data_IF_437305752748
#
_entry.id   IF_437305752748
#
_cell.length_a   1.000
_cell.length_b   1.000
_cell.length_c   1.000
_cell.angle_alpha   90.00
_cell.angle_beta   90.00
_cell.angle_gamma   90.00
#
_symmetry.space_group_name_H-M   'P 1'
#
loop_
_entity.id
_entity.type
_entity.pdbx_description
1 polymer ?
#
# COMPACT_ATOMS: atom_id res chain seq x y z
N UNK A 1 -5.23 79.29 47.23
CA UNK A 1 -5.90 79.20 46.11
C UNK A 1 -5.07 79.03 44.60
N UNK A 2 -5.70 77.40 44.23
CA UNK A 2 -4.69 76.63 42.97
C UNK A 2 -3.60 76.91 42.52
N UNK A 3 -2.65 75.92 41.95
CA UNK A 3 -2.53 74.69 41.69
C UNK A 3 -2.07 73.77 41.20
N UNK A 4 -1.54 72.65 41.53
CA UNK A 4 -0.12 71.80 40.73
C UNK A 4 -0.58 71.44 39.31
N UNK A 5 0.59 72.21 38.55
CA UNK A 5 0.25 70.76 37.52
C UNK A 5 2.15 70.49 37.11
N UNK A 6 2.38 69.05 37.55
CA UNK A 6 3.59 68.35 37.07
C UNK A 6 3.39 68.05 35.63
N UNK A 7 4.73 68.03 34.94
CA UNK A 7 4.27 67.85 33.49
C UNK A 7 5.15 65.78 33.93
N UNK A 8 4.14 65.25 33.77
CA UNK A 8 4.27 63.63 33.33
C UNK A 8 4.15 63.70 32.08
N UNK A 9 5.52 63.45 31.81
CA UNK A 9 5.88 62.48 30.47
C UNK A 9 5.97 61.38 29.81
N UNK A 10 4.41 61.29 29.40
CA UNK A 10 3.91 59.79 29.07
C UNK A 10 4.95 58.77 28.23
N UNK A 11 5.05 57.76 29.03
CA UNK A 11 5.63 56.58 27.95
C UNK A 11 4.80 55.89 27.41
N UNK A 12 5.22 55.99 26.13
CA UNK A 12 3.98 54.94 25.20
C UNK A 12 4.01 53.26 25.59
N UNK A 13 3.47 52.41 25.46
CA UNK A 13 3.80 51.19 26.05
C UNK A 13 3.83 50.50 24.96
N UNK A 14 5.24 50.15 24.74
CA UNK A 14 5.71 48.94 23.74
C UNK A 14 4.76 47.41 23.79
N UNK A 15 3.92 47.32 22.56
CA UNK A 15 2.87 46.72 22.88
C UNK A 15 4.30 44.76 22.12
N UNK A 16 4.36 44.30 23.15
CA UNK A 16 4.58 42.77 22.88
C UNK A 16 4.09 41.80 22.48
N UNK A 17 3.46 41.40 21.53
CA UNK A 17 2.27 40.72 20.99
C UNK A 17 3.68 39.70 19.83
N UNK A 18 4.23 38.53 20.34
CA UNK A 18 4.92 37.71 19.77
C UNK A 18 5.05 36.49 19.98
N UNK A 19 5.60 36.37 21.28
CA UNK A 19 6.61 35.40 21.41
C UNK A 19 5.77 33.85 22.24
N UNK A 20 4.35 34.28 22.16
CA UNK A 20 3.90 33.01 22.87
C UNK A 20 3.22 32.29 21.87
N UNK A 21 2.50 32.59 20.62
CA UNK A 21 2.09 31.97 19.55
C UNK A 21 2.90 31.04 18.86
N UNK A 22 4.22 31.86 18.73
CA UNK A 22 5.47 31.22 17.49
C UNK A 22 5.61 30.07 18.36
N UNK A 23 6.02 29.23 19.43
CA UNK A 23 6.59 28.46 20.15
C UNK A 23 4.97 26.90 20.22
N UNK A 24 3.84 27.47 20.23
CA UNK A 24 2.46 26.36 20.26
C UNK A 24 2.53 25.82 18.66
N UNK A 25 2.62 26.73 17.64
CA UNK A 25 2.86 26.54 16.55
C UNK A 25 3.75 25.24 16.07
N UNK A 26 5.05 25.50 16.75
CA UNK A 26 6.27 24.84 16.20
C UNK A 26 6.09 23.07 17.14
N UNK A 27 5.03 23.31 17.96
CA UNK A 27 4.84 21.99 18.75
C UNK A 27 3.36 21.62 17.96
N UNK A 28 2.49 22.22 17.82
CA UNK A 28 1.50 21.39 16.94
C UNK A 28 1.96 20.44 15.39
N UNK A 29 2.67 21.64 14.71
CA UNK A 29 3.67 21.03 13.02
C UNK A 29 4.43 19.92 13.66
N UNK A 30 5.00 19.50 14.36
CA UNK A 30 5.78 18.83 14.59
C UNK A 30 5.16 17.55 15.31
N UNK A 31 3.84 17.56 15.69
CA UNK A 31 2.98 16.68 16.00
C UNK A 31 1.96 16.36 14.92
N UNK A 32 1.76 17.24 13.96
CA UNK A 32 0.94 17.08 12.67
C UNK A 32 1.89 15.95 11.71
N UNK A 33 3.18 16.29 11.94
CA UNK A 33 4.29 15.57 10.82
C UNK A 33 4.74 14.35 11.00
N UNK A 34 4.00 14.17 12.37
CA UNK A 34 4.47 12.01 12.03
C UNK A 34 3.07 11.32 11.42
N UNK A 35 2.10 11.83 11.34
CA UNK A 35 1.54 10.70 10.10
C UNK A 35 2.65 10.31 8.97
N UNK A 36 3.46 9.82 9.69
CA UNK A 36 4.08 8.66 8.81
C UNK A 36 2.78 7.79 7.90
N UNK A 37 2.57 7.79 6.92
CA UNK A 37 1.46 6.42 6.36
C UNK A 37 2.28 5.16 7.09
N UNK A 38 1.30 4.80 7.77
CA UNK A 38 1.37 3.54 8.43
C UNK A 38 1.30 2.50 6.74
N UNK A 39 2.77 1.91 6.87
CA UNK A 39 2.90 1.14 5.72
C UNK A 39 1.84 0.50 5.23
N UNK A 40 1.13 0.46 4.58
CA UNK A 40 -0.07 0.20 3.98
C UNK A 40 0.11 -1.65 3.46
N UNK A 41 0.60 -2.34 3.78
CA UNK A 41 0.34 -3.49 2.57
C UNK A 41 -0.42 -3.63 1.71
N UNK A 42 -0.26 -3.52 0.51
CA UNK A 42 -1.48 -3.72 -0.20
C UNK A 42 -1.56 -4.79 -0.68
N UNK A 43 -3.01 -5.24 -0.80
CA UNK A 43 -3.46 -6.63 -1.08
C UNK A 43 -3.39 -6.47 -2.63
N UNK A 44 -3.29 -7.42 -3.17
CA UNK A 44 -3.37 -7.89 -4.75
C UNK A 44 -3.87 -8.70 -5.07
N UNK A 45 -5.17 -8.68 -5.36
CA UNK A 45 -6.41 -10.24 -5.91
C UNK A 45 -5.79 -9.77 -7.62
N UNK A 46 -5.87 -11.52 -7.69
CA UNK A 46 -5.99 -11.43 -9.50
C UNK A 46 -6.56 -12.62 -9.71
N UNK A 47 -7.06 -13.07 -10.63
CA UNK A 47 -7.30 -14.48 -11.98
C UNK A 47 -6.33 -14.39 -12.93
N UNK A 48 -5.62 -15.96 -12.53
CA UNK A 48 -4.60 -16.36 -14.13
C UNK A 48 -6.33 -16.38 -15.10
N UNK A 49 -6.25 -15.45 -16.70
CA UNK A 49 -6.73 -15.25 -17.47
C UNK A 49 -7.60 -16.69 -17.93
N UNK A 50 -7.06 -17.89 -17.82
CA UNK A 50 -7.52 -19.29 -17.89
C UNK A 50 -8.51 -20.30 -17.07
N UNK A 51 -8.40 -19.01 -16.10
CA UNK A 51 -8.98 -19.76 -15.00
C UNK A 51 -10.34 -20.36 -14.90
N UNK A 52 -11.26 -21.45 -14.49
CA UNK A 52 -12.27 -21.70 -14.51
C UNK A 52 -12.82 -20.94 -13.10
N UNK A 53 -14.14 -20.91 -12.84
CA UNK A 53 -15.09 -20.56 -12.18
C UNK A 53 -15.94 -21.14 -11.15
N UNK A 54 -15.60 -22.66 -11.99
CA UNK A 54 -16.74 -23.40 -10.85
C UNK A 54 -16.16 -24.10 -9.61
N UNK A 55 -16.53 -25.02 -9.29
CA UNK A 55 -16.48 -26.21 -7.72
C UNK A 55 -15.18 -26.28 -7.96
N UNK A 56 -14.50 -25.67 -7.39
CA UNK A 56 -12.77 -26.59 -6.85
C UNK A 56 -11.96 -26.36 -7.86
N UNK A 57 -12.32 -25.01 -8.94
CA UNK A 57 -11.39 -24.29 -10.02
C UNK A 57 -11.00 -23.23 -9.57
N UNK A 58 -10.18 -22.35 -10.29
CA UNK A 58 -9.19 -21.14 -9.91
C UNK A 58 -7.92 -20.90 -10.18
N UNK A 59 -7.47 -19.90 -9.36
CA UNK A 59 -6.32 -19.52 -9.10
C UNK A 59 -5.42 -19.65 -7.89
N UNK A 60 -4.03 -20.46 -7.91
CA UNK A 60 -3.79 -20.61 -6.87
C UNK A 60 -2.01 -20.02 -7.00
N UNK A 61 -1.90 -18.50 -6.39
CA UNK A 61 -0.22 -18.40 -6.13
C UNK A 61 0.79 -19.08 -4.75
N UNK A 62 1.74 -19.62 -5.26
CA UNK A 62 2.48 -20.57 -4.76
C UNK A 62 3.80 -19.82 -4.67
N UNK A 63 4.56 -18.99 -4.73
CA UNK A 63 5.64 -18.50 -4.37
C UNK A 63 5.42 -16.99 -4.97
N UNK A 64 6.41 -16.29 -4.40
CA UNK A 64 6.99 -14.67 -5.00
C UNK A 64 8.45 -14.93 -4.84
N UNK A 65 9.00 -13.96 -6.08
CA UNK A 65 10.47 -13.26 -5.66
C UNK A 65 10.65 -12.47 -5.44
N UNK A 66 12.21 -11.97 -4.93
CA UNK A 66 12.43 -10.52 -4.67
C UNK A 66 11.92 -8.93 -5.39
N UNK A 67 11.84 -9.28 -6.76
CA UNK A 67 11.27 -8.41 -7.72
C UNK A 67 9.30 -8.75 -7.25
N UNK A 68 8.75 -9.73 -7.31
CA UNK A 68 7.06 -9.30 -7.01
C UNK A 68 7.22 -9.86 -8.32
N UNK A 69 7.73 -11.29 -9.16
CA UNK A 69 7.25 -12.31 -10.03
C UNK A 69 6.57 -13.31 -9.07
N UNK A 70 5.51 -13.81 -8.98
CA UNK A 70 4.48 -14.79 -9.02
C UNK A 70 4.35 -16.00 -10.13
N UNK A 71 4.95 -17.11 -8.82
CA UNK A 71 4.80 -18.10 -10.03
C UNK A 71 3.35 -18.82 -8.88
N UNK A 72 2.96 -19.86 -9.54
CA UNK A 72 1.65 -20.37 -9.29
C UNK A 72 1.16 -21.37 -10.40
N UNK A 73 -0.55 -22.23 -10.05
CA UNK A 73 -0.57 -22.50 -11.33
C UNK A 73 -2.25 -22.31 -11.07
N UNK A 74 -3.02 -22.65 -12.00
CA UNK A 74 -4.79 -22.54 -11.91
C UNK A 74 -5.24 -23.86 -12.76
N UNK A 75 -6.39 -23.55 -11.79
CA UNK A 75 -7.13 -25.05 -12.59
C UNK A 75 -7.96 -24.51 -14.10
N UNK A 76 -8.17 -24.87 -14.70
CA UNK A 76 -9.04 -24.53 -16.08
C UNK A 76 -10.45 -24.74 -15.85
N UNK A 77 -11.75 -24.57 -16.94
CA UNK A 77 -12.89 -25.14 -16.79
C UNK A 77 -13.34 -26.76 -16.63
N UNK A 78 -12.06 -27.15 -17.42
CA UNK A 78 -12.20 -28.89 -17.82
C UNK A 78 -10.99 -29.96 -16.34
N UNK A 79 -10.70 -28.68 -15.74
CA UNK A 79 -10.30 -29.05 -14.52
C UNK A 79 -8.47 -29.85 -14.69
N UNK A 80 -8.48 -29.15 -15.99
CA UNK A 80 -6.81 -29.48 -16.23
C UNK A 80 -6.01 -28.47 -15.50
N UNK A 81 -4.73 -28.63 -15.30
CA UNK A 81 -3.78 -27.74 -13.86
C UNK A 81 -3.03 -27.21 -14.78
N UNK A 82 -2.40 -25.58 -14.91
CA UNK A 82 -2.11 -25.15 -15.90
C UNK A 82 -1.06 -24.14 -15.02
N UNK A 83 0.54 -24.15 -15.02
CA UNK A 83 1.27 -23.56 -14.44
C UNK A 83 1.59 -22.28 -14.81
N UNK A 84 1.86 -21.15 -14.02
CA UNK A 84 1.64 -19.36 -14.67
C UNK A 84 3.08 -18.64 -13.83
N UNK A 85 3.49 -17.75 -14.51
CA UNK A 85 4.32 -16.85 -14.27
C UNK A 85 3.58 -15.41 -14.40
N UNK A 86 3.91 -14.88 -13.19
CA UNK A 86 3.21 -13.63 -13.46
C UNK A 86 4.20 -12.36 -12.73
N UNK A 87 4.40 -11.48 -13.53
CA UNK A 87 5.12 -10.20 -13.85
C UNK A 87 4.62 -9.33 -12.61
N UNK A 88 5.41 -8.55 -12.03
CA UNK A 88 5.13 -7.32 -11.58
C UNK A 88 4.16 -6.32 -11.73
N UNK A 89 4.29 -6.18 -13.46
CA UNK A 89 3.19 -5.45 -14.34
C UNK A 89 1.91 -5.91 -14.32
N UNK A 90 1.47 -7.10 -13.50
CA UNK A 90 0.46 -7.76 -14.36
C UNK A 90 0.83 -8.48 -15.36
N UNK A 91 1.48 -8.37 -16.30
CA UNK A 91 1.32 -9.89 -17.21
C UNK A 91 1.39 -11.25 -16.87
N UNK A 92 0.34 -12.15 -17.47
CA UNK A 92 0.62 -13.85 -17.13
C UNK A 92 1.22 -14.09 -18.20
N UNK A 93 2.13 -15.34 -18.17
CA UNK A 93 2.59 -16.30 -18.65
C UNK A 93 2.47 -17.65 -18.09
N UNK A 94 1.02 -17.78 -18.70
CA UNK A 94 1.01 -19.62 -18.56
C UNK A 94 1.43 -20.52 -19.26
N UNK A 95 2.11 -22.07 -18.82
CA UNK A 95 3.09 -22.81 -19.33
C UNK A 95 2.46 -24.00 -19.01
N UNK A 96 2.78 -25.22 -19.93
CA UNK A 96 2.53 -26.43 -19.66
C UNK A 96 3.71 -27.47 -19.89
N UNK A 97 3.91 -28.07 -18.80
CA UNK A 97 4.89 -29.03 -18.55
C UNK A 97 5.19 -30.60 -19.84
N UNK A 98 5.79 -30.68 -20.84
CA UNK A 98 5.98 -31.31 -21.65
C UNK A 98 4.94 -32.67 -20.97
N UNK A 99 4.47 -33.66 -21.81
CA UNK A 99 4.36 -34.72 -21.13
C UNK A 99 3.38 -34.68 -20.04
N UNK A 100 2.77 -33.57 -19.34
CA UNK A 100 1.84 -33.51 -18.47
C UNK A 100 0.55 -34.14 -18.90
N UNK A 101 -0.45 -34.45 -18.27
CA UNK A 101 -2.05 -35.36 -18.58
C UNK A 101 -2.72 -34.08 -19.05
N UNK A 102 -3.69 -34.43 -19.71
CA UNK A 102 -4.77 -32.76 -20.70
C UNK A 102 -5.99 -33.46 -20.10
N UNK A 103 -6.08 -34.11 -18.72
CA UNK A 103 -7.60 -34.20 -18.81
C UNK A 103 -7.96 -33.50 -17.40
N UNK A 104 -9.21 -33.75 -16.66
CA UNK A 104 -9.54 -33.31 -15.40
C UNK A 104 -8.78 -34.01 -14.16
N UNK A 105 -8.08 -33.24 -13.22
CA UNK A 105 -7.40 -33.30 -12.57
C UNK A 105 -5.64 -33.60 -12.75
N UNK A 106 -5.53 -33.88 -14.08
CA UNK A 106 -3.90 -33.68 -14.43
C UNK A 106 -3.21 -32.23 -14.66
N UNK A 107 -2.00 -32.55 -15.11
CA UNK A 107 -1.60 -30.75 -16.01
C UNK A 107 -0.18 -30.72 -15.01
N UNK A 108 0.08 -29.18 -15.32
CA UNK A 108 1.11 -28.99 -14.56
C UNK A 108 1.32 -27.90 -13.26
N UNK A 109 1.68 -28.89 -12.32
CA UNK A 109 1.54 -28.38 -11.09
C UNK A 109 3.16 -28.44 -11.00
N UNK A 110 3.78 -26.48 -9.89
CA UNK A 110 4.59 -26.82 -9.52
C UNK A 110 4.68 -26.88 -8.23
N UNK A 111 5.26 -28.49 -7.69
CA UNK A 111 5.00 -28.30 -6.37
C UNK A 111 6.34 -27.87 -6.10
N UNK A 112 6.10 -27.14 -4.12
CA UNK A 112 7.17 -26.27 -3.79
C UNK A 112 8.51 -26.79 -3.31
#
# INVERSE_FOLDING_TARGET
MFGKLVIEKTETPIRRRGSRVVCAALLCGLLLGICAPALAQSILTFDAPGAGAGFRQGTQAQSINRQGAIAGFYSDTNYVYHGFVRAPSGAFTAFDVPGAGTTGLQGSFPLS
#
